data_IF_191825959521
#
_entry.id   IF_191825959521
#
_cell.length_a   1.000
_cell.length_b   1.000
_cell.length_c   1.000
_cell.angle_alpha   90.00
_cell.angle_beta   90.00
_cell.angle_gamma   90.00
#
_symmetry.space_group_name_H-M   'P 1'
#
loop_
_entity.id
_entity.type
_entity.pdbx_description
1 polymer ?
#
# COMPACT_ATOMS: atom_id res chain seq x y z
N UNK A 1 -41.81 15.65 23.08
CA UNK A 1 -40.66 16.13 22.09
C UNK A 1 -39.53 15.08 22.04
N UNK A 2 -39.03 13.82 21.25
CA UNK A 2 -37.95 13.24 21.56
C UNK A 2 -36.72 14.30 21.46
N UNK A 3 -35.76 14.16 22.56
CA UNK A 3 -34.33 14.53 22.29
C UNK A 3 -33.45 13.39 21.62
N UNK A 4 -33.03 13.85 20.34
CA UNK A 4 -32.41 13.31 19.41
C UNK A 4 -30.76 13.12 20.02
N UNK A 5 -30.00 11.87 20.56
CA UNK A 5 -28.80 11.70 21.37
C UNK A 5 -27.48 12.01 20.27
N UNK A 6 -26.51 12.57 19.98
CA UNK A 6 -25.58 12.54 19.43
C UNK A 6 -25.00 11.27 18.63
N UNK A 7 -25.18 11.50 17.22
CA UNK A 7 -25.16 10.57 16.41
C UNK A 7 -23.43 10.45 16.50
N UNK A 8 -23.30 8.73 16.71
CA UNK A 8 -21.64 8.08 16.59
C UNK A 8 -21.63 8.25 14.84
N UNK A 9 -20.13 9.20 14.88
CA UNK A 9 -19.72 9.72 13.90
C UNK A 9 -18.76 8.29 13.56
N UNK A 10 -18.03 8.44 12.34
CA UNK A 10 -17.34 7.20 11.80
C UNK A 10 -16.18 6.89 12.89
N UNK A 11 -15.98 7.62 14.05
CA UNK A 11 -14.43 7.55 14.41
C UNK A 11 -14.60 7.10 15.91
N UNK A 12 -14.86 5.47 16.32
CA UNK A 12 -15.21 4.85 17.19
C UNK A 12 -14.49 3.51 17.19
N UNK A 13 -13.02 3.66 16.94
CA UNK A 13 -11.99 2.31 17.33
C UNK A 13 -12.34 2.37 19.26
N UNK A 14 -12.45 1.90 19.64
CA UNK A 14 -12.95 1.95 21.29
C UNK A 14 -11.47 2.19 21.75
N UNK A 15 -11.22 3.34 22.82
CA UNK A 15 -9.80 3.52 23.46
C UNK A 15 -9.22 1.89 24.00
N UNK A 16 -9.86 1.10 24.45
CA UNK A 16 -9.08 -0.43 24.21
C UNK A 16 -8.51 -1.67 23.33
N UNK A 17 -9.03 -1.04 21.85
CA UNK A 17 -8.41 -1.85 20.85
C UNK A 17 -7.14 -1.17 19.71
N UNK A 18 -5.84 -1.55 20.27
CA UNK A 18 -4.67 -0.86 19.27
C UNK A 18 -5.23 -0.74 17.58
N UNK A 19 -4.76 0.56 17.55
CA UNK A 19 -4.76 1.42 16.02
C UNK A 19 -3.57 0.24 15.74
N UNK A 20 -4.00 -0.60 15.20
CA UNK A 20 -2.35 -1.68 14.04
C UNK A 20 -3.45 -2.93 13.83
N UNK A 21 -2.48 -3.36 12.37
CA UNK A 21 -3.14 -4.31 12.03
C UNK A 21 -3.11 -5.48 12.82
N UNK A 22 -4.62 -6.53 12.63
CA UNK A 22 -4.93 -7.51 13.49
C UNK A 22 -4.86 -6.88 15.03
N UNK A 23 -4.89 -5.96 15.33
CA UNK A 23 -5.07 -4.81 16.90
C UNK A 23 -4.07 -5.60 17.74
N UNK A 24 -2.66 -5.65 17.27
CA UNK A 24 -1.46 -6.50 17.87
C UNK A 24 -1.68 -5.80 19.21
N UNK A 25 -1.10 -6.29 20.43
CA UNK A 25 -0.50 -5.14 21.63
C UNK A 25 1.11 -4.80 21.20
N UNK A 26 1.05 -3.66 22.18
CA UNK A 26 2.46 -2.73 21.86
C UNK A 26 3.32 -3.80 21.95
N UNK A 27 3.32 -4.77 22.85
CA UNK A 27 4.30 -5.61 23.03
C UNK A 27 5.13 -7.02 21.14
N UNK A 28 4.16 -6.74 20.57
CA UNK A 28 4.02 -7.40 19.43
C UNK A 28 4.36 -6.81 17.82
N UNK A 29 4.03 -5.32 18.22
CA UNK A 29 3.41 -4.15 17.15
C UNK A 29 4.23 -2.85 17.72
N UNK A 30 5.49 -3.01 18.60
CA UNK A 30 6.47 -1.91 18.35
C UNK A 30 7.35 -1.83 17.29
N UNK A 31 7.75 -0.93 16.49
CA UNK A 31 9.09 -1.11 15.62
C UNK A 31 10.42 -1.89 15.86
N UNK A 32 10.54 -2.00 17.33
CA UNK A 32 11.64 -2.73 17.77
C UNK A 32 11.50 -4.29 17.12
N UNK A 33 10.24 -4.41 18.20
CA UNK A 33 9.76 -6.03 18.32
C UNK A 33 9.25 -6.38 16.72
N UNK A 34 8.45 -6.05 16.02
CA UNK A 34 8.09 -5.94 14.66
C UNK A 34 8.89 -6.47 13.60
N UNK A 35 8.68 -7.41 12.91
CA UNK A 35 9.42 -7.59 11.79
C UNK A 35 8.89 -7.54 10.36
N UNK A 36 7.55 -6.97 10.79
CA UNK A 36 6.94 -6.10 9.50
C UNK A 36 6.35 -4.60 9.47
N UNK A 37 6.94 -3.74 8.96
CA UNK A 37 6.33 -2.31 8.87
C UNK A 37 4.90 -2.44 8.04
N UNK A 38 3.96 -2.04 8.40
CA UNK A 38 3.42 -1.74 7.31
C UNK A 38 2.18 -0.43 7.57
N UNK A 39 2.50 0.42 6.12
CA UNK A 39 2.55 1.89 6.08
C UNK A 39 1.20 1.91 5.92
N UNK A 40 0.36 2.71 6.13
CA UNK A 40 -0.95 3.25 5.31
C UNK A 40 -0.66 4.08 4.78
N UNK A 41 -0.88 4.48 3.09
CA UNK A 41 -0.82 5.56 2.20
C UNK A 41 -2.20 5.97 1.44
N UNK A 42 -3.17 6.29 2.20
CA UNK A 42 -4.43 7.30 1.99
C UNK A 42 -4.56 8.34 0.66
N UNK A 43 -3.97 7.80 -0.70
CA UNK A 43 -3.87 8.41 -1.93
C UNK A 43 -4.92 7.48 -3.16
N UNK A 44 -5.08 8.79 -3.59
CA UNK A 44 -6.42 8.40 -4.91
C UNK A 44 -6.18 9.46 -5.88
N UNK A 45 -5.10 10.29 -5.97
CA UNK A 45 -5.22 11.96 -6.74
C UNK A 45 -5.12 11.80 -7.65
N UNK A 46 -4.74 10.36 -8.84
CA UNK A 46 -4.73 10.36 -10.17
C UNK A 46 -5.58 9.45 -10.69
N UNK A 47 -6.73 8.94 -9.83
CA UNK A 47 -7.74 7.94 -10.12
C UNK A 47 -8.75 8.88 -10.82
N UNK A 48 -9.34 7.39 -12.53
CA UNK A 48 -9.62 8.62 -13.29
C UNK A 48 -11.27 8.16 -13.76
N UNK A 49 -11.60 7.03 -12.67
CA UNK A 49 -13.43 6.90 -12.59
C UNK A 49 -14.27 6.87 -11.45
N UNK A 50 -13.63 6.07 -10.66
CA UNK A 50 -14.18 6.34 -9.09
C UNK A 50 -13.31 6.46 -7.83
N UNK A 51 -13.42 7.59 -7.57
CA UNK A 51 -12.39 7.55 -5.81
C UNK A 51 -12.83 7.11 -4.90
N UNK A 52 -12.30 7.17 -3.79
CA UNK A 52 -12.57 6.52 -2.93
C UNK A 52 -11.81 5.45 -2.19
N UNK A 53 -10.66 5.42 -2.76
CA UNK A 53 -9.47 4.33 -2.42
C UNK A 53 -8.61 4.61 -1.26
N UNK A 54 -8.75 6.23 -1.17
CA UNK A 54 -8.27 6.46 0.11
C UNK A 54 -8.24 6.14 1.38
N UNK A 55 -9.67 5.64 1.29
CA UNK A 55 -10.24 4.78 2.62
C UNK A 55 -10.08 3.50 3.08
N UNK A 56 -9.58 3.10 1.47
CA UNK A 56 -8.95 1.50 1.62
C UNK A 56 -7.71 1.37 2.97
N UNK A 57 -6.66 1.99 3.41
CA UNK A 57 -5.82 1.67 4.36
C UNK A 57 -7.06 1.65 5.88
N UNK A 58 -7.54 2.62 5.93
CA UNK A 58 -8.00 2.66 7.15
C UNK A 58 -9.28 1.42 7.80
N UNK A 59 -10.12 1.51 6.49
CA UNK A 59 -11.02 0.03 6.52
C UNK A 59 -10.13 -1.47 6.64
N UNK A 60 -9.02 -1.45 6.07
CA UNK A 60 -8.37 -2.41 5.86
C UNK A 60 -8.20 -2.56 7.19
N UNK A 61 -7.20 -1.77 8.00
CA UNK A 61 -6.82 -2.27 9.26
C UNK A 61 -8.38 -2.35 10.84
N UNK A 62 -9.09 -1.32 10.24
CA UNK A 62 -10.65 -1.63 11.43
C UNK A 62 -10.85 -2.95 10.96
N UNK A 63 -11.18 -3.60 9.55
CA UNK A 63 -11.43 -4.89 9.61
C UNK A 63 -10.78 -6.10 10.21
N UNK A 64 -9.24 -6.04 10.00
CA UNK A 64 -8.33 -6.75 10.41
C UNK A 64 -8.43 -7.24 11.83
N UNK A 65 -8.99 -6.28 12.75
CA UNK A 65 -8.95 -6.38 14.38
C UNK A 65 -10.28 -7.54 14.57
N UNK A 66 -10.90 -8.58 13.60
CA UNK A 66 -11.68 -9.06 13.69
C UNK A 66 -11.23 -10.51 12.91
N UNK A 67 -9.67 -10.81 12.76
CA UNK A 67 -9.49 -11.59 12.54
C UNK A 67 -8.55 -12.51 13.63
N UNK A 68 -8.60 -13.94 13.06
CA UNK A 68 -7.83 -15.12 14.25
C UNK A 68 -6.41 -14.89 13.53
N UNK A 69 -5.36 -14.71 15.11
CA UNK A 69 -3.81 -14.66 14.38
C UNK A 69 -3.56 -15.69 14.16
N UNK A 70 -4.04 -17.20 14.05
CA UNK A 70 -3.60 -18.28 13.75
C UNK A 70 -3.60 -18.89 12.26
N UNK A 71 -2.61 -18.82 11.67
CA UNK A 71 -3.01 -19.53 9.71
C UNK A 71 -2.78 -21.22 10.24
N UNK A 72 -3.94 -21.65 9.17
CA UNK A 72 -3.82 -22.75 9.34
C UNK A 72 -3.19 -23.82 8.18
N UNK A 73 -2.49 -23.03 7.52
CA UNK A 73 -2.06 -23.77 6.37
C UNK A 73 -0.18 -23.30 6.31
N UNK A 74 -0.15 -22.93 7.31
CA UNK A 74 1.38 -22.17 7.93
C UNK A 74 1.35 -22.55 9.21
N UNK A 75 0.78 -23.15 9.89
CA UNK A 75 0.66 -23.62 11.12
C UNK A 75 1.29 -22.50 12.30
N UNK A 76 1.15 -21.16 12.00
CA UNK A 76 1.92 -20.64 12.82
C UNK A 76 0.76 -19.31 13.55
N UNK A 77 1.14 -18.83 14.91
CA UNK A 77 0.58 -17.42 14.83
C UNK A 77 1.57 -16.27 14.47
N UNK A 78 1.08 -15.69 13.43
CA UNK A 78 1.28 -14.50 13.32
C UNK A 78 1.49 -12.94 13.77
N UNK A 79 1.14 -12.92 14.93
CA UNK A 79 1.26 -12.06 15.74
C UNK A 79 2.71 -12.54 16.10
N UNK A 80 3.19 -13.72 16.29
CA UNK A 80 4.40 -13.98 17.02
C UNK A 80 6.04 -13.10 16.10
N UNK A 81 5.27 -12.79 14.67
CA UNK A 81 6.19 -12.09 13.58
C UNK A 81 6.26 -10.59 13.74
N UNK A 82 5.00 -10.20 14.75
CA UNK A 82 5.11 -9.00 15.07
C UNK A 82 4.68 -7.73 13.75
N UNK A 83 3.86 -6.76 13.64
CA UNK A 83 3.53 -6.30 12.78
C UNK A 83 3.18 -4.76 13.19
N UNK A 84 4.33 -3.69 12.85
CA UNK A 84 4.19 -2.53 13.34
C UNK A 84 3.61 -1.54 11.92
N UNK A 85 1.90 -0.96 12.13
CA UNK A 85 1.66 -0.06 11.42
C UNK A 85 1.70 1.14 11.96
N UNK A 86 2.34 1.62 10.69
CA UNK A 86 2.95 3.25 11.05
C UNK A 86 1.28 4.05 10.98
N UNK A 87 2.40 5.70 11.24
CA UNK A 87 1.18 6.34 10.92
C UNK A 87 0.76 6.51 9.49
N UNK A 88 -0.59 6.87 8.98
CA UNK A 88 -0.72 7.33 7.85
C UNK A 88 0.57 7.82 7.32
N UNK A 89 0.76 7.97 5.97
CA UNK A 89 1.72 8.37 5.22
C UNK A 89 0.68 9.72 4.56
N UNK A 90 0.61 10.61 4.85
CA UNK A 90 0.11 12.45 4.18
C UNK A 90 0.52 12.43 2.65
N UNK A 91 -0.60 12.54 1.62
CA UNK A 91 -0.75 13.25 0.67
C UNK A 91 0.15 14.06 0.47
N UNK A 92 1.20 13.94 -1.28
CA UNK A 92 2.20 14.73 -1.40
C UNK A 92 1.47 16.04 -1.87
N UNK A 93 1.25 17.30 -1.66
CA UNK A 93 0.49 18.22 -2.21
C UNK A 93 0.83 18.51 -3.73
N UNK A 94 2.55 18.23 -4.04
CA UNK A 94 3.00 18.84 -5.10
C UNK A 94 2.55 17.93 -6.16
N UNK A 95 1.84 16.52 -6.28
CA UNK A 95 1.25 15.93 -7.05
C UNK A 95 2.44 14.43 -7.15
N UNK A 96 2.05 14.07 -8.05
CA UNK A 96 1.86 12.10 -7.93
C UNK A 96 3.73 11.89 -8.26
N UNK A 97 4.49 12.54 -8.65
CA UNK A 97 6.12 12.53 -8.83
C UNK A 97 6.36 12.84 -7.43
N UNK A 98 6.20 13.94 -6.56
CA UNK A 98 6.50 13.96 -5.55
C UNK A 98 5.93 12.98 -4.02
N UNK A 99 5.10 12.53 -4.40
CA UNK A 99 4.25 11.45 -3.92
C UNK A 99 5.21 9.82 -3.75
N UNK A 100 5.40 10.11 -4.91
CA UNK A 100 6.53 8.70 -5.12
C UNK A 100 8.02 8.68 -4.13
N UNK A 101 8.37 9.54 -4.78
CA UNK A 101 9.63 10.14 -3.91
C UNK A 101 9.65 10.06 -2.31
N UNK A 102 8.15 10.68 -1.90
CA UNK A 102 8.11 10.50 -0.18
C UNK A 102 7.47 9.54 -0.10
N UNK A 103 7.31 8.36 -0.61
CA UNK A 103 6.89 6.81 -0.72
C UNK A 103 8.23 6.62 -0.31
N UNK A 104 8.96 6.42 -1.58
CA UNK A 104 10.58 5.64 -1.77
C UNK A 104 11.32 5.98 -0.11
N UNK A 105 11.16 7.46 0.00
CA UNK A 105 12.21 7.92 0.97
C UNK A 105 11.55 7.17 2.74
N UNK A 106 10.45 7.10 2.96
CA UNK A 106 9.50 6.14 3.70
C UNK A 106 9.84 4.68 3.94
N UNK A 107 10.01 4.47 2.80
CA UNK A 107 9.70 2.56 2.53
C UNK A 107 11.50 2.59 2.84
N UNK A 108 12.30 3.11 2.18
CA UNK A 108 14.01 3.01 2.22
C UNK A 108 14.53 2.86 3.84
N UNK A 109 13.95 4.18 4.94
CA UNK A 109 13.70 3.83 5.84
C UNK A 109 13.62 2.99 7.06
N UNK A 110 12.50 2.45 6.53
CA UNK A 110 12.19 0.73 7.35
C UNK A 110 12.65 -0.31 6.58
N UNK A 111 13.56 0.01 5.33
CA UNK A 111 14.19 -1.60 5.05
C UNK A 111 15.65 -1.60 5.32
N UNK A 112 16.32 -0.42 5.31
CA UNK A 112 17.37 0.31 6.25
C UNK A 112 17.43 -0.32 7.81
N UNK A 113 16.46 -0.54 8.40
CA UNK A 113 15.96 -0.87 9.71
C UNK A 113 15.58 -2.90 9.87
N UNK A 114 16.04 -3.41 8.39
CA UNK A 114 15.74 -4.48 7.92
C UNK A 114 14.08 -5.45 8.35
N UNK A 115 13.46 -4.23 8.04
CA UNK A 115 11.92 -4.55 8.37
C UNK A 115 11.42 -5.02 6.37
N UNK A 116 10.39 -6.22 7.05
CA UNK A 116 9.76 -6.34 5.69
C UNK A 116 8.64 -5.63 5.35
N UNK A 117 8.18 -4.56 4.16
CA UNK A 117 7.84 -3.17 4.04
C UNK A 117 6.86 -3.75 3.52
N UNK A 118 5.32 -3.41 3.77
CA UNK A 118 4.33 -3.10 3.10
C UNK A 118 3.41 -2.36 2.86
N UNK A 119 2.92 -1.83 1.42
CA UNK A 119 2.14 -0.99 1.93
C UNK A 119 0.30 -0.91 1.93
N UNK A 120 -0.31 -0.36 2.60
CA UNK A 120 -1.89 -0.39 2.22
C UNK A 120 -2.15 0.81 1.74
N UNK A 121 -2.59 0.34 0.82
CA UNK A 121 -2.46 1.77 -0.75
C UNK A 121 -4.48 2.34 -0.39
N UNK A 122 -4.13 3.59 -1.13
CA UNK A 122 -5.50 3.91 -1.90
C UNK A 122 -4.80 2.89 -3.86
N UNK A 123 -4.74 3.94 -4.70
CA UNK A 123 -4.30 3.51 -5.76
C UNK A 123 -3.35 2.98 -5.88
N UNK A 124 -2.80 2.29 -7.46
CA UNK A 124 -1.94 2.02 -8.00
C UNK A 124 -0.40 2.50 -8.03
N UNK A 125 -0.90 3.57 -7.98
CA UNK A 125 0.59 4.66 -8.53
C UNK A 125 1.37 4.39 -6.93
N UNK A 126 0.97 3.97 -6.02
CA UNK A 126 1.93 4.33 -4.70
C UNK A 126 2.99 2.77 -5.07
N UNK A 127 2.73 2.21 -5.55
CA UNK A 127 3.54 1.09 -6.14
C UNK A 127 5.10 1.47 -6.82
N UNK A 128 5.21 2.61 -7.55
CA UNK A 128 6.45 3.73 -8.06
C UNK A 128 7.30 3.94 -6.94
N UNK A 129 6.82 4.40 -5.73
CA UNK A 129 7.78 4.62 -4.75
C UNK A 129 8.32 3.48 -3.60
N UNK A 130 7.29 2.57 -4.11
CA UNK A 130 7.81 1.53 -2.98
C UNK A 130 8.54 0.54 -4.11
N UNK A 131 8.89 0.15 -5.48
CA UNK A 131 9.70 -0.35 -6.04
C UNK A 131 11.03 0.03 -6.03
N UNK A 132 10.58 1.55 -6.50
CA UNK A 132 12.13 2.34 -6.64
C UNK A 132 12.90 2.48 -4.77
N UNK A 133 12.16 1.67 -4.04
CA UNK A 133 13.26 1.87 -2.31
C UNK A 133 13.39 0.32 -2.74
N UNK A 134 12.79 -0.59 -2.92
CA UNK A 134 13.32 -2.16 -2.72
C UNK A 134 14.25 -2.41 -4.06
N UNK A 135 14.32 -1.95 -5.26
CA UNK A 135 15.30 -1.99 -6.19
C UNK A 135 16.32 -1.57 -5.67
N UNK A 136 16.53 -0.63 -4.96
CA UNK A 136 17.86 -0.11 -4.64
C UNK A 136 18.20 -1.08 -3.90
N UNK A 137 17.56 -1.35 -2.63
CA UNK A 137 17.83 -2.24 -1.71
C UNK A 137 18.05 -3.75 -1.69
N UNK A 138 17.29 -3.94 -3.08
CA UNK A 138 17.74 -6.05 -3.50
C UNK A 138 18.10 -5.71 -5.09
N UNK A 139 19.34 -5.88 -5.36
CA UNK A 139 19.77 -5.47 -7.06
C UNK A 139 19.28 -6.62 -7.80
N UNK A 140 18.31 -7.65 -7.18
CA UNK A 140 17.90 -9.07 -7.38
C UNK A 140 16.81 -8.89 -8.02
N UNK A 141 15.65 -7.67 -7.07
CA UNK A 141 14.73 -7.48 -7.31
C UNK A 141 13.83 -8.46 -8.19
N UNK A 142 12.65 -8.94 -8.51
CA UNK A 142 11.52 -9.28 -9.31
C UNK A 142 10.40 -8.80 -8.76
N UNK A 143 9.39 -8.28 -9.61
CA UNK A 143 7.77 -7.64 -9.12
C UNK A 143 7.13 -8.68 -9.99
N UNK A 144 5.86 -9.27 -9.19
CA UNK A 144 4.59 -10.13 -9.96
C UNK A 144 3.60 -9.06 -9.15
N UNK A 145 3.30 -8.69 -10.55
CA UNK A 145 2.20 -7.96 -10.77
C UNK A 145 0.58 -8.29 -11.29
N UNK A 146 -0.11 -8.52 -10.32
CA UNK A 146 -1.44 -8.56 -10.11
C UNK A 146 -2.87 -7.99 -10.53
N UNK A 147 -2.63 -7.41 -11.95
CA UNK A 147 -4.09 -6.42 -12.19
C UNK A 147 -4.93 -7.27 -13.39
N UNK A 148 -5.81 -6.82 -13.18
CA UNK A 148 -6.78 -6.45 -14.78
C UNK A 148 -6.22 -5.49 -15.96
N UNK A 149 -5.59 -4.30 -15.54
CA UNK A 149 -5.07 -3.95 -16.60
C UNK A 149 -3.60 -4.02 -16.42
N UNK A 150 -2.79 -3.37 -17.61
CA UNK A 150 -1.56 -3.33 -17.75
C UNK A 150 -0.58 -2.37 -17.20
N UNK A 151 -1.28 -1.94 -17.29
CA UNK A 151 -0.62 -0.16 -16.20
C UNK A 151 0.89 0.04 -16.79
N UNK A 152 0.78 -0.36 -18.35
CA UNK A 152 1.95 0.13 -19.10
C UNK A 152 2.18 1.56 -19.78
N UNK A 153 1.20 2.35 -19.12
CA UNK A 153 1.41 3.84 -20.66
C UNK A 153 2.46 4.39 -19.56
N UNK A 154 3.22 5.03 -20.63
CA UNK A 154 4.10 6.26 -20.25
C UNK A 154 4.22 7.20 -19.74
N UNK A 155 2.78 7.86 -20.02
CA UNK A 155 2.20 8.82 -19.31
C UNK A 155 0.32 8.71 -19.39
N UNK A 156 -0.30 9.24 -18.55
CA UNK A 156 -1.27 9.01 -18.55
C UNK A 156 -2.01 10.27 -17.93
N UNK A 157 -2.88 11.22 -18.21
CA UNK A 157 -3.52 12.35 -17.91
C UNK A 157 -2.18 13.59 -17.55
N UNK A 158 -0.87 13.59 -18.69
CA UNK A 158 -0.63 14.63 -17.80
C UNK A 158 0.78 14.17 -17.10
N UNK A 159 0.76 13.27 -16.55
CA UNK A 159 1.93 12.10 -15.55
C UNK A 159 2.54 10.85 -15.81
N UNK A 160 3.91 11.07 -15.88
CA UNK A 160 3.99 9.48 -15.66
C UNK A 160 4.26 9.01 -14.42
N UNK A 161 3.77 8.95 -13.42
CA UNK A 161 3.52 8.79 -12.01
C UNK A 161 2.12 8.65 -11.48
N UNK A 162 1.11 8.05 -12.69
CA UNK A 162 0.05 8.18 -12.36
C UNK A 162 -0.74 6.67 -11.65
N UNK A 163 -1.71 6.31 -11.84
CA UNK A 163 -2.20 4.79 -11.80
C UNK A 163 -2.12 3.97 -12.38
N UNK A 164 -1.99 4.70 -14.02
CA UNK A 164 -2.16 4.04 -15.29
C UNK A 164 -0.51 3.79 -16.09
N UNK A 165 0.66 4.08 -15.02
CA UNK A 165 1.62 4.15 -15.97
C UNK A 165 2.47 3.03 -14.44
N UNK A 166 1.82 2.47 -13.69
CA UNK A 166 2.51 2.28 -12.15
C UNK A 166 3.58 0.83 -12.60
N UNK A 167 2.79 0.27 -13.39
CA UNK A 167 3.75 -1.07 -13.83
C UNK A 167 5.14 -0.51 -14.89
N UNK A 168 4.88 -0.05 -15.43
CA UNK A 168 5.61 1.01 -16.50
C UNK A 168 6.87 1.25 -15.66
N UNK A 169 6.97 2.13 -14.70
CA UNK A 169 7.96 2.40 -13.85
C UNK A 169 8.49 1.39 -12.91
N UNK A 170 7.51 0.26 -12.50
CA UNK A 170 8.25 -0.40 -12.06
C UNK A 170 9.18 -1.37 -13.08
N UNK A 171 8.84 -1.73 -14.07
CA UNK A 171 9.19 -2.29 -15.30
C UNK A 171 10.66 -1.53 -15.22
N UNK A 172 10.97 -0.11 -15.39
CA UNK A 172 12.59 0.42 -15.42
C UNK A 172 13.22 0.31 -13.95
N UNK A 173 12.93 -0.38 -13.28
CA UNK A 173 13.45 -0.41 -11.94
C UNK A 173 13.96 -1.86 -11.89
N UNK A 174 12.93 -2.86 -12.06
CA UNK A 174 13.57 -4.41 -12.06
C UNK A 174 12.27 -5.26 -13.48
N UNK A 175 13.13 -6.43 -13.41
CA UNK A 175 12.03 -7.11 -13.93
C UNK A 175 10.55 -8.05 -13.56
N UNK A 176 9.87 -7.30 -14.26
CA UNK A 176 8.53 -7.74 -13.97
C UNK A 176 7.39 -8.82 -14.87
N UNK A 177 6.41 -9.46 -14.00
CA UNK A 177 5.72 -10.27 -14.58
C UNK A 177 4.31 -10.10 -14.50
N UNK A 178 3.39 -9.98 -15.26
CA UNK A 178 2.07 -9.20 -15.18
C UNK A 178 1.31 -10.46 -15.28
N UNK A 179 0.16 -10.76 -13.96
CA UNK A 179 -0.53 -11.53 -13.83
C UNK A 179 -2.07 -11.25 -13.99
N UNK A 180 -3.11 -11.75 -14.96
CA UNK A 180 -4.54 -11.64 -14.54
C UNK A 180 -5.00 -10.70 -15.67
N UNK A 181 -3.69 -10.08 -16.94
CA UNK A 181 -3.95 -8.93 -17.30
C UNK A 181 -5.35 -9.63 -18.84
N UNK A 182 -5.97 -8.37 -18.66
CA UNK A 182 -7.50 -8.71 -19.76
C UNK A 182 -7.84 -7.40 -20.29
N UNK A 183 -7.26 -6.58 -19.97
CA UNK A 183 -7.86 -4.61 -20.66
C UNK A 183 -6.16 -4.05 -20.63
N UNK A 184 -5.90 -3.83 -21.75
CA UNK A 184 -5.19 -3.22 -21.93
C UNK A 184 -5.05 -1.93 -23.48
N UNK A 185 -4.77 -0.39 -23.57
CA UNK A 185 -4.42 0.20 -24.69
C UNK A 185 -3.38 -0.56 -25.87
N UNK A 186 -3.45 0.50 -27.31
CA UNK A 186 -2.55 -0.19 -28.40
C UNK A 186 -1.11 -0.09 -27.71
N UNK A 187 -1.14 1.02 -27.46
CA UNK A 187 0.62 1.31 -27.08
C UNK A 187 1.15 0.44 -26.06
N UNK A 188 0.37 0.37 -24.97
CA UNK A 188 1.09 -1.30 -24.04
C UNK A 188 1.40 -2.45 -24.70
N UNK A 189 0.47 -2.90 -26.00
CA UNK A 189 0.39 -4.14 -26.60
C UNK A 189 1.70 -4.16 -27.42
N UNK A 190 1.86 -2.78 -27.94
CA UNK A 190 3.30 -2.15 -28.48
C UNK A 190 4.19 -2.77 -28.05
N UNK A 191 4.21 -1.90 -26.76
CA UNK A 191 5.35 -2.08 -25.36
C UNK A 191 5.73 -3.55 -25.06
N UNK A 192 4.92 -4.32 -25.23
CA UNK A 192 5.44 -5.84 -24.92
C UNK A 192 5.27 -6.76 -25.44
N UNK A 193 5.47 -6.17 -26.84
CA UNK A 193 6.19 -7.00 -28.11
C UNK A 193 7.20 -6.94 -28.38
#
# INVERSE_FOLDING_TARGET
>A
MTESGPGAGPDSVSPLVPHNFLALPQEQSSLEAAKVALIPVPYDSTTSFRSGARDGPEAMITASSSLEDYDLELELDVSEIGIHTTGALEPHMAGPGPMAERIKAVVAGYLELGKTVGLLGGEHSITIGSVQAHAEAYPSLSVLYLDAHADLRDEYMGTPFGHASAARRAFECCPIVLAGVRSLCQEEHEFIR
#
